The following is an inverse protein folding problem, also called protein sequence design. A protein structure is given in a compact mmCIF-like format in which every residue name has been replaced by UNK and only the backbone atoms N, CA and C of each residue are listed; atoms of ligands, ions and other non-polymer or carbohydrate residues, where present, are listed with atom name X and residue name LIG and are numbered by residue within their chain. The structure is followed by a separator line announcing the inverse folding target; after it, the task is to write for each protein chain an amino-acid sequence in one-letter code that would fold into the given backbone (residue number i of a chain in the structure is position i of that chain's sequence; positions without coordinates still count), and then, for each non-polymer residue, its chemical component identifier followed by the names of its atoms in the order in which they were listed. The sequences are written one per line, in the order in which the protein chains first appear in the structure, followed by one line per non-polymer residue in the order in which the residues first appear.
data_IF_858889714818
#
_entry.id   IF_858889714818
#
_cell.length_a   1.000
_cell.length_b   1.000
_cell.length_c   1.000
_cell.angle_alpha   90.00
_cell.angle_beta   90.00
_cell.angle_gamma   90.00
#
_symmetry.space_group_name_H-M   'P 1'
#
loop_
_entity.id
_entity.type
_entity.pdbx_description
1 polymer ?
#
# COMPACT_ATOMS: atom_id res chain seq x y z
N UNK A 1 20.33 0.06 3.53
CA UNK A 1 19.84 -1.51 3.40
C UNK A 1 19.28 -1.34 5.04
N UNK A 2 18.41 -0.78 5.77
CA UNK A 2 18.06 -0.07 6.86
C UNK A 2 17.02 -0.73 7.59
N UNK A 3 15.80 -0.66 6.64
CA UNK A 3 14.34 -1.26 6.52
C UNK A 3 14.32 -3.09 6.61
N UNK A 4 13.59 -4.00 7.32
CA UNK A 4 13.40 -5.30 7.50
C UNK A 4 12.90 -5.64 6.34
N UNK A 5 12.97 -4.68 5.16
CA UNK A 5 12.18 -5.50 3.70
C UNK A 5 12.75 -5.66 2.95
N UNK A 6 11.99 -6.88 2.21
CA UNK A 6 12.63 -7.68 1.25
C UNK A 6 12.42 -7.40 -0.25
N UNK A 7 12.83 -6.45 -0.89
CA UNK A 7 12.39 -5.82 -2.60
C UNK A 7 12.02 -3.94 -1.46
N UNK A 8 11.45 -3.30 -2.56
CA UNK A 8 11.10 -1.98 -2.44
C UNK A 8 9.47 -2.32 -2.48
N UNK A 9 9.07 -1.32 -1.93
CA UNK A 9 7.80 -1.03 -1.16
C UNK A 9 6.80 -0.98 -2.70
N UNK A 10 5.53 -1.09 -3.23
CA UNK A 10 5.40 -1.00 -4.35
C UNK A 10 3.78 0.06 -4.33
N UNK A 11 3.79 1.19 -4.38
CA UNK A 11 2.28 1.97 -4.63
C UNK A 11 1.57 0.67 -5.70
N UNK A 12 -0.20 0.65 -5.39
CA UNK A 12 -1.05 0.16 -5.69
C UNK A 12 -1.86 1.15 -6.58
N UNK A 13 -2.77 0.92 -7.52
CA UNK A 13 -3.37 1.52 -8.40
C UNK A 13 -5.03 1.52 -7.68
N UNK A 14 -5.48 1.88 -6.54
CA UNK A 14 -7.14 1.93 -5.23
C UNK A 14 -6.60 1.71 -4.46
N UNK A 15 -5.03 2.67 -4.01
CA UNK A 15 -5.29 2.99 -2.33
C UNK A 15 -4.69 2.36 -1.63
N UNK A 16 -3.49 1.17 -1.88
CA UNK A 16 -2.67 -0.01 -1.04
C UNK A 16 -1.38 0.31 -1.10
N UNK A 17 -0.16 0.23 -0.76
CA UNK A 17 1.20 0.15 -1.13
C UNK A 17 1.52 -1.72 -0.56
N UNK A 18 1.86 -2.25 -1.44
CA UNK A 18 2.35 -3.58 -1.10
C UNK A 18 3.74 -3.48 -0.71
N UNK A 19 3.52 -4.29 0.17
CA UNK A 19 5.40 -4.54 1.07
C UNK A 19 5.67 -5.79 1.30
N UNK A 20 7.04 -6.53 1.25
CA UNK A 20 7.05 -7.52 1.69
C UNK A 20 8.61 -7.81 3.00
N UNK A 21 8.19 -8.38 3.54
CA UNK A 21 9.28 -8.63 4.63
C UNK A 21 9.61 -10.02 5.14
N UNK A 22 10.40 -10.30 6.05
CA UNK A 22 10.94 -11.42 6.62
C UNK A 22 9.43 -11.27 7.89
N UNK A 23 8.73 -12.67 8.05
CA UNK A 23 7.84 -12.90 8.86
C UNK A 23 8.02 -12.34 10.25
N UNK A 24 7.88 -11.47 10.75
CA UNK A 24 7.93 -10.23 12.01
C UNK A 24 6.65 -10.39 13.11
N UNK A 25 6.23 -11.41 13.76
CA UNK A 25 5.28 -11.26 14.86
C UNK A 25 4.47 -10.20 15.76
N UNK A 26 5.63 -8.66 15.62
CA UNK A 26 5.33 -7.27 16.00
C UNK A 26 4.12 -7.08 15.25
N UNK A 27 4.31 -7.11 13.68
CA UNK A 27 3.59 -6.36 12.80
C UNK A 27 2.14 -7.45 12.85
N UNK A 28 0.97 -6.90 13.08
CA UNK A 28 -0.36 -7.28 13.24
C UNK A 28 -1.14 -6.44 12.46
N UNK A 29 -2.43 -6.76 12.15
CA UNK A 29 -3.79 -6.03 11.72
C UNK A 29 -3.95 -5.08 11.83
N UNK A 30 -4.03 -3.72 11.51
CA UNK A 30 -4.42 -2.84 11.76
C UNK A 30 -3.32 -1.98 13.19
N UNK A 31 -1.91 -2.42 12.60
CA UNK A 31 -0.64 -1.83 13.36
C UNK A 31 -0.15 -0.61 12.93
N UNK A 32 0.67 0.35 13.29
CA UNK A 32 1.39 1.32 12.43
C UNK A 32 2.78 0.68 12.33
N UNK A 33 3.00 1.05 10.89
CA UNK A 33 4.03 0.91 10.44
C UNK A 33 4.88 1.65 9.25
N UNK A 34 6.15 2.28 9.94
CA UNK A 34 7.10 3.36 9.06
C UNK A 34 7.44 2.61 7.90
N UNK A 35 7.03 3.36 6.27
CA UNK A 35 8.01 3.60 5.37
C UNK A 35 8.57 4.81 4.99
N UNK A 36 9.89 4.71 4.23
CA UNK A 36 10.29 5.90 3.99
C UNK A 36 9.91 6.00 2.29
N UNK A 37 9.17 7.01 2.18
CA UNK A 37 8.44 7.62 1.17
C UNK A 37 8.98 7.81 -0.03
N UNK A 38 10.63 8.29 0.10
CA UNK A 38 11.40 7.91 -1.00
C UNK A 38 12.13 6.52 -1.26
N UNK A 39 11.61 5.28 -1.01
CA UNK A 39 11.66 4.00 -1.33
C UNK A 39 10.73 3.42 -1.42
N UNK A 40 9.40 4.02 -1.98
CA UNK A 40 8.51 3.19 -2.47
C UNK A 40 8.35 3.55 -4.30
N UNK A 41 8.61 2.40 -4.88
CA UNK A 41 7.96 2.56 -6.05
C UNK A 41 6.44 3.02 -6.50
N UNK A 42 7.06 4.16 -7.06
CA UNK A 42 5.26 5.25 -7.55
C UNK A 42 4.76 4.05 -8.38
N UNK A 43 3.25 4.19 -8.74
CA UNK A 43 2.61 3.92 -10.12
C UNK A 43 2.97 5.01 -10.72
N UNK A 44 3.62 5.26 -12.07
CA UNK A 44 3.37 6.35 -13.19
C UNK A 44 2.12 6.51 -13.19
N UNK A 45 1.71 8.05 -12.79
CA UNK A 45 0.22 8.07 -13.72
C UNK A 45 0.79 8.44 -15.30
N UNK A 46 -0.45 7.87 -16.42
CA UNK A 46 0.23 7.85 -17.51
C UNK A 46 -0.20 9.11 -17.55
N UNK A 47 0.68 10.10 -18.26
CA UNK A 47 1.36 11.54 -19.15
C UNK A 47 0.10 12.00 -19.48
N UNK A 48 -1.33 11.42 -20.16
CA UNK A 48 -2.75 11.48 -20.68
C UNK A 48 -3.93 12.06 -19.24
N UNK A 49 -3.41 11.80 -18.18
CA UNK A 49 -4.13 12.26 -16.86
C UNK A 49 -3.99 14.10 -16.98
N UNK A 50 -2.57 14.44 -16.89
CA UNK A 50 -2.22 15.31 -16.69
C UNK A 50 -2.59 16.59 -17.62
N UNK A 51 -3.07 16.15 -18.51
CA UNK A 51 -3.35 17.04 -20.30
C UNK A 51 -4.17 17.72 -20.43
N UNK A 52 -5.36 17.04 -19.93
CA UNK A 52 -6.58 17.26 -20.20
C UNK A 52 -7.78 18.14 -19.46
N UNK A 53 -7.35 17.93 -17.78
CA UNK A 53 -8.10 18.74 -17.07
C UNK A 53 -9.27 17.88 -16.65
N UNK A 54 -9.92 17.19 -17.58
CA UNK A 54 -11.20 16.85 -17.59
C UNK A 54 -11.81 15.53 -16.58
N UNK A 55 -11.98 15.51 -15.76
CA UNK A 55 -12.71 14.45 -15.01
C UNK A 55 -14.00 13.97 -14.82
N UNK A 56 -14.13 13.83 -16.43
CA UNK A 56 -15.33 13.23 -16.81
C UNK A 56 -14.98 12.38 -18.14
N UNK A 57 -14.56 11.25 -17.30
CA UNK A 57 -15.20 9.45 -17.84
C UNK A 57 -13.63 8.96 -17.51
N UNK A 58 -12.30 9.30 -17.14
CA UNK A 58 -11.74 8.37 -17.05
C UNK A 58 -11.77 7.28 -15.15
N UNK A 59 -12.06 6.26 -15.25
CA UNK A 59 -11.91 5.25 -14.47
C UNK A 59 -10.85 5.60 -13.59
N UNK A 60 -10.98 6.46 -12.25
CA UNK A 60 -10.62 7.05 -11.42
C UNK A 60 -9.41 6.13 -10.74
N UNK A 61 -8.31 5.93 -11.63
CA UNK A 61 -7.15 4.80 -10.85
C UNK A 61 -6.29 5.74 -10.32
N UNK A 62 -6.62 6.36 -9.23
CA UNK A 62 -5.67 6.60 -8.09
C UNK A 62 -5.03 6.29 -7.17
N UNK A 63 -3.43 6.55 -7.45
CA UNK A 63 -2.33 5.74 -6.87
C UNK A 63 -2.66 6.08 -5.47
N UNK A 64 -2.09 4.71 -4.82
CA UNK A 64 -2.35 5.21 -3.21
C UNK A 64 -2.16 6.87 -2.87
N UNK A 65 -2.93 7.13 -1.74
CA UNK A 65 -2.23 8.54 -0.83
C UNK A 65 -0.67 8.01 -0.09
N UNK A 66 0.48 8.57 -0.32
CA UNK A 66 1.48 8.72 0.32
C UNK A 66 0.55 9.35 1.82
N UNK A 67 1.72 8.95 2.84
CA UNK A 67 1.62 9.79 4.15
C UNK A 67 2.61 10.91 4.25
N UNK A 68 2.52 12.19 4.56
CA UNK A 68 3.72 13.02 5.02
C UNK A 68 4.62 12.20 5.86
N UNK A 69 4.74 11.55 6.86
CA UNK A 69 5.43 11.44 7.93
C UNK A 69 5.62 9.96 7.61
N UNK A 70 5.04 9.00 6.83
CA UNK A 70 5.43 8.22 6.27
C UNK A 70 4.86 6.79 6.80
N UNK A 71 3.79 7.33 7.81
CA UNK A 71 2.95 6.25 8.58
C UNK A 71 2.20 5.64 8.06
N UNK A 72 1.60 4.08 7.68
CA UNK A 72 0.77 3.33 7.21
C UNK A 72 0.40 2.46 8.53
N UNK A 73 -0.70 1.45 7.63
CA UNK A 73 -1.60 1.25 8.19
C UNK A 73 -2.04 -0.61 8.10
N UNK A 74 -1.66 -1.57 8.07
CA UNK A 74 -1.73 -2.86 7.91
C UNK A 74 -3.03 -3.10 7.71
N UNK A 75 -3.15 -3.23 6.80
CA UNK A 75 -4.83 -4.04 6.24
C UNK A 75 -5.56 -5.35 5.97
N UNK A 76 -4.09 -6.12 5.09
CA UNK A 76 -3.68 -7.25 4.98
C UNK A 76 -2.51 -7.72 4.50
N UNK A 77 -2.49 -9.10 5.60
CA UNK A 77 -1.15 -9.86 5.89
C UNK A 77 -1.72 -11.47 5.36
N UNK A 78 -0.50 -11.56 4.30
CA UNK A 78 -0.14 -12.91 3.58
C UNK A 78 1.06 -13.74 4.42
N UNK A 79 0.83 -14.69 5.02
CA UNK A 79 1.85 -15.44 5.13
C UNK A 79 2.25 -16.56 3.97
N UNK A 80 3.60 -16.43 3.61
CA UNK A 80 4.33 -17.58 3.06
C UNK A 80 5.37 -18.07 3.79
N UNK A 81 5.00 -19.62 3.97
CA UNK A 81 6.38 -20.27 4.65
C UNK A 81 6.47 -22.09 4.06
N UNK A 82 7.57 -22.22 3.87
CA UNK A 82 8.01 -23.81 3.28
C UNK A 82 8.64 -24.15 4.83
N UNK A 83 8.18 -25.23 5.46
CA UNK A 83 8.67 -25.76 6.48
C UNK A 83 9.99 -26.46 6.23
N UNK A 84 10.46 -27.01 5.15
CA UNK A 84 11.43 -27.37 4.43
C UNK A 84 12.64 -26.90 3.74
N UNK A 85 12.24 -25.44 3.18
CA UNK A 85 12.32 -24.86 2.19
C UNK A 85 13.24 -23.42 3.00
N UNK A 86 13.60 -22.23 2.39
CA UNK A 86 13.76 -21.17 3.05
C UNK A 86 12.88 -19.85 2.94
N UNK A 87 11.85 -19.92 2.48
CA UNK A 87 11.00 -19.54 2.31
C UNK A 87 10.37 -18.88 3.62
N UNK A 88 10.40 -17.72 3.84
CA UNK A 88 9.52 -17.29 5.54
C UNK A 88 9.40 -15.80 5.26
N UNK A 89 8.21 -15.71 4.65
CA UNK A 89 8.39 -14.05 4.24
C UNK A 89 6.67 -13.57 5.09
N UNK A 90 6.08 -12.23 5.26
CA UNK A 90 4.96 -11.89 4.89
C UNK A 90 4.23 -10.58 3.87
N UNK A 91 3.68 -11.04 3.21
CA UNK A 91 3.07 -9.65 2.02
C UNK A 91 2.46 -8.98 2.53
N UNK A 92 2.12 -7.55 2.49
CA UNK A 92 1.01 -6.66 3.65
C UNK A 92 0.64 -5.72 2.33
N UNK A 93 -0.38 -5.58 2.86
CA UNK A 93 -1.28 -4.34 1.97
C UNK A 93 -1.21 -3.46 3.08
N UNK A 94 -0.22 -2.29 2.75
CA UNK A 94 -1.00 -0.99 3.46
C UNK A 94 -1.02 0.18 3.34
N UNK A 95 -2.20 1.31 4.03
CA UNK A 95 -2.91 2.07 3.39
C UNK A 95 -2.29 3.00 4.47
N UNK A 96 -2.48 4.28 3.83
CA UNK A 96 -1.45 5.76 4.53
C UNK A 96 -2.69 6.06 5.88
N UNK A 97 -2.24 6.40 6.52
CA UNK A 97 -2.69 6.75 7.90
C UNK A 97 -4.09 7.71 7.77
N UNK A 98 -3.05 9.12 7.36
CA UNK A 98 -4.07 10.32 6.48
C UNK A 98 -4.95 9.60 5.11
N UNK A 99 -4.93 8.73 4.82
CA UNK A 99 -5.82 8.16 3.29
C UNK A 99 -6.92 7.82 3.79
N UNK A 100 -6.56 7.07 4.77
CA UNK A 100 -7.45 5.87 5.48
C UNK A 100 -9.14 6.78 5.99
N UNK A 101 -9.17 7.83 6.14
CA UNK A 101 -10.22 8.66 5.74
C UNK A 101 -10.53 9.10 4.74
N UNK A 102 -9.94 8.65 3.48
CA UNK A 102 -10.18 8.64 2.15
C UNK A 102 -10.51 7.79 1.25
N UNK A 103 -11.05 7.03 2.16
CA UNK A 103 -11.55 5.32 1.30
C UNK A 103 -13.05 6.64 0.83
N UNK A 104 -13.32 5.92 -0.16
CA UNK A 104 -14.59 6.85 -1.02
C UNK A 104 -15.25 6.13 -0.36
N UNK A 105 -16.42 7.23 -0.05
CA UNK A 105 -17.98 6.48 0.78
C UNK A 105 -19.04 5.63 -0.13
N UNK A 106 -18.32 6.05 -1.71
CA UNK A 106 -18.69 4.43 -2.45
C UNK A 106 -18.27 3.01 -1.99
N UNK A 107 -16.97 2.89 -1.41
CA UNK A 107 -16.65 1.38 -1.24
C UNK A 107 -17.56 1.44 0.36
N UNK A 108 -17.88 2.46 1.25
CA UNK A 108 -18.61 1.83 2.44
C UNK A 108 -20.33 1.55 2.23
N UNK A 109 -21.10 2.12 1.11
CA UNK A 109 -22.18 2.12 1.07
C UNK A 109 -22.15 0.79 0.09
N UNK A 110 -21.36 0.11 -0.70
CA UNK A 110 -21.03 -1.23 -1.28
C UNK A 110 -21.70 -2.69 -0.67
N UNK A 111 -21.51 -2.62 0.99
CA UNK A 111 -21.80 -3.56 2.22
C UNK A 111 -22.47 -3.28 2.64
N UNK A 112 -23.51 -2.68 2.60
CA UNK A 112 -25.10 -2.76 3.26
C UNK A 112 -25.96 -3.17 2.23
#
# INVERSE_FOLDING_TARGET
AQTGLIGMPEQTINGGINVKCLINPNIQLDTLIRLDNKSINLVGLSNQEIATGSTAGASLQQPAVLDMDGDYIVKNIAYYGDTRGNAWYQDMICIAKGGAGLLSQSTIRAGA
#
